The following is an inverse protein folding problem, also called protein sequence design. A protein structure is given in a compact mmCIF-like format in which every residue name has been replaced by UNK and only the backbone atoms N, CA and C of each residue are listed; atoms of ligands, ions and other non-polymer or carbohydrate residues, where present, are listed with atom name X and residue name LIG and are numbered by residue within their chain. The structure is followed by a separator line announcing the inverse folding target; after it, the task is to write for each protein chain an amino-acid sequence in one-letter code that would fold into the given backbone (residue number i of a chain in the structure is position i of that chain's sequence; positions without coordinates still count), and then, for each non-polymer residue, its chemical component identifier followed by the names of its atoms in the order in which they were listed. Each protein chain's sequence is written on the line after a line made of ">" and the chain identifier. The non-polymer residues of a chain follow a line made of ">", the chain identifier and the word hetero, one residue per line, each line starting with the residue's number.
data_IF_779171941770
#
_entry.id   IF_779171941770
#
_cell.length_a   1.000
_cell.length_b   1.000
_cell.length_c   1.000
_cell.angle_alpha   90.00
_cell.angle_beta   90.00
_cell.angle_gamma   90.00
#
_symmetry.space_group_name_H-M   'P 1'
#
loop_
_entity.id
_entity.type
_entity.pdbx_description
1 polymer ?
#
# COMPACT_ATOMS: atom_id res chain seq x y z
N UNK A 1 4.06 5.69 -5.14
CA UNK A 1 3.86 4.71 -5.71
C UNK A 1 2.33 5.12 -5.88
N UNK A 2 1.89 4.52 -7.56
CA UNK A 2 0.47 4.60 -8.01
C UNK A 2 0.08 3.47 -8.31
N UNK A 3 -1.29 2.81 -7.19
CA UNK A 3 -2.18 1.80 -7.32
C UNK A 3 -3.35 1.92 -8.05
N UNK A 4 -3.48 1.57 -9.34
CA UNK A 4 -4.45 1.59 -10.18
C UNK A 4 -5.80 0.13 -10.01
N UNK A 5 -6.78 0.94 -9.60
CA UNK A 5 -7.66 -0.23 -9.35
C UNK A 5 -8.54 -0.36 -10.94
N UNK A 6 -8.57 -1.21 -11.39
CA UNK A 6 -9.68 -1.95 -12.64
C UNK A 6 -10.64 -2.66 -12.01
N UNK A 7 -12.13 -2.85 -12.70
CA UNK A 7 -12.94 -3.21 -12.72
C UNK A 7 -12.26 -4.35 -14.04
N UNK A 8 -13.29 -5.39 -13.76
CA UNK A 8 -12.54 -6.66 -14.54
C UNK A 8 -13.81 -7.57 -15.09
N UNK A 9 -14.24 -7.61 -15.87
CA UNK A 9 -15.26 -8.92 -16.29
C UNK A 9 -14.13 -10.09 -16.64
N UNK A 10 -14.78 -11.14 -16.15
CA UNK A 10 -14.44 -12.59 -16.34
C UNK A 10 -15.35 -13.63 -17.07
N UNK A 11 -14.99 -14.44 -17.48
CA UNK A 11 -15.61 -15.79 -17.98
C UNK A 11 -15.24 -17.14 -17.12
N UNK A 12 -15.58 -17.79 -16.28
CA UNK A 12 -14.89 -18.97 -15.47
C UNK A 12 -15.28 -20.15 -16.53
N UNK A 13 -14.68 -21.00 -16.50
CA UNK A 13 -15.26 -22.40 -17.57
C UNK A 13 -15.57 -23.26 -16.28
N UNK A 14 -16.14 -23.83 -15.76
CA UNK A 14 -16.17 -25.23 -14.80
C UNK A 14 -17.36 -26.45 -15.24
N UNK A 15 -16.39 -27.26 -15.95
CA UNK A 15 -17.35 -28.76 -15.83
C UNK A 15 -18.86 -28.51 -16.68
N UNK A 16 -18.35 -28.17 -17.87
CA UNK A 16 -19.61 -27.62 -18.54
C UNK A 16 -20.50 -26.51 -18.40
N UNK A 17 -20.35 -25.51 -17.67
CA UNK A 17 -20.78 -24.20 -17.35
C UNK A 17 -19.63 -22.62 -17.09
N UNK A 18 -20.39 -21.78 -17.95
CA UNK A 18 -20.13 -20.69 -17.76
C UNK A 18 -20.42 -19.68 -17.08
N UNK A 19 -19.34 -19.26 -16.20
CA UNK A 19 -19.79 -18.25 -15.33
C UNK A 19 -19.15 -16.85 -15.42
N UNK A 20 -19.76 -15.95 -15.37
CA UNK A 20 -19.91 -14.21 -15.38
C UNK A 20 -18.99 -14.20 -14.20
N UNK A 21 -18.40 -13.11 -14.12
CA UNK A 21 -17.43 -12.55 -12.88
C UNK A 21 -17.10 -11.00 -13.20
N UNK A 22 -17.91 -10.60 -12.17
CA UNK A 22 -16.82 -8.76 -12.21
C UNK A 22 -16.66 -8.95 -11.31
N UNK A 23 -14.75 -8.62 -11.11
CA UNK A 23 -14.16 -8.13 -10.09
C UNK A 23 -13.24 -6.66 -10.32
N UNK A 24 -13.14 -6.16 -9.03
CA UNK A 24 -12.32 -4.95 -8.93
C UNK A 24 -10.66 -5.30 -8.26
N UNK A 25 -9.78 -5.47 -9.42
CA UNK A 25 -8.66 -5.35 -9.12
C UNK A 25 -7.62 -4.43 -9.27
N UNK A 26 -7.05 -4.13 -8.17
CA UNK A 26 -5.63 -3.53 -7.82
C UNK A 26 -4.38 -3.64 -8.16
N UNK A 27 -3.59 -2.94 -9.01
CA UNK A 27 -2.29 -3.42 -9.27
C UNK A 27 -1.28 -2.61 -9.28
N UNK A 28 -0.20 -2.46 -8.79
CA UNK A 28 0.91 -1.68 -8.72
C UNK A 28 1.61 -0.82 -9.89
N UNK A 29 1.54 0.52 -10.32
CA UNK A 29 1.76 0.53 -11.67
C UNK A 29 0.25 0.43 -13.27
N UNK A 30 0.39 0.69 -13.92
CA UNK A 30 -0.44 0.73 -15.15
C UNK A 30 0.98 -0.82 -16.20
N UNK A 31 0.55 -1.81 -15.33
CA UNK A 31 1.55 -2.72 -16.00
C UNK A 31 0.05 -3.95 -16.29
N UNK A 32 -0.31 -3.92 -17.37
CA UNK A 32 -1.82 -4.58 -17.74
C UNK A 32 -0.82 -6.07 -17.98
N UNK A 33 -0.22 -6.88 -17.95
CA UNK A 33 0.46 -8.23 -17.60
C UNK A 33 -0.08 -8.57 -16.24
N UNK A 34 0.47 -7.42 -15.33
CA UNK A 34 0.31 -7.91 -13.89
C UNK A 34 -1.24 -7.81 -13.75
N UNK A 35 -2.07 -6.83 -14.19
CA UNK A 35 -3.63 -7.05 -14.05
C UNK A 35 -4.08 -8.43 -14.32
N UNK A 36 -4.19 -9.09 -16.21
CA UNK A 36 -3.95 -10.09 -15.80
C UNK A 36 -3.84 -11.51 -14.61
N UNK A 37 -2.65 -10.96 -14.48
CA UNK A 37 -2.09 -11.90 -13.44
C UNK A 37 -2.92 -12.23 -12.00
N UNK A 38 -2.93 -10.77 -11.57
CA UNK A 38 -4.02 -10.40 -9.80
C UNK A 38 -5.68 -11.06 -10.44
N UNK A 39 -5.83 -10.95 -11.87
CA UNK A 39 -7.61 -10.97 -12.15
C UNK A 39 -7.58 -12.30 -11.77
N UNK A 40 -6.88 -13.22 -13.00
CA UNK A 40 -6.97 -14.55 -12.82
C UNK A 40 -6.73 -14.88 -11.74
N UNK A 41 -6.07 -14.91 -10.65
CA UNK A 41 -5.44 -15.13 -9.26
C UNK A 41 -6.97 -15.19 -8.12
N UNK A 42 -7.50 -13.97 -8.33
CA UNK A 42 -8.64 -13.80 -8.00
C UNK A 42 -9.95 -14.30 -7.90
N UNK A 43 -10.13 -14.46 -9.79
CA UNK A 43 -11.00 -15.29 -10.25
C UNK A 43 -11.04 -17.26 -9.60
N UNK A 44 -9.88 -17.08 -9.82
CA UNK A 44 -9.95 -18.56 -9.29
C UNK A 44 -9.41 -18.62 -7.81
N UNK A 45 -9.62 -17.88 -7.30
CA UNK A 45 -9.83 -18.13 -5.75
C UNK A 45 -11.58 -18.17 -5.12
N UNK A 46 -12.24 -17.32 -6.05
CA UNK A 46 -13.39 -17.68 -5.99
C UNK A 46 -14.02 -18.54 -6.60
N UNK A 47 -13.63 -19.27 -7.75
CA UNK A 47 -14.40 -20.36 -7.99
C UNK A 47 -13.74 -21.77 -7.95
N UNK A 48 -13.54 -22.32 -6.89
CA UNK A 48 -12.72 -23.96 -6.59
C UNK A 48 -13.01 -24.73 -8.00
N UNK A 49 -12.29 -25.47 -8.33
CA UNK A 49 -11.94 -26.55 -9.53
C UNK A 49 -12.40 -25.75 -11.10
N UNK A 50 -12.08 -24.40 -11.03
CA UNK A 50 -12.45 -23.41 -12.47
C UNK A 50 -10.87 -24.69 -13.77
N UNK A 51 -11.13 -24.71 -14.78
CA UNK A 51 -10.61 -25.34 -15.93
C UNK A 51 -10.17 -24.19 -16.48
N UNK A 52 -10.79 -22.64 -16.72
CA UNK A 52 -10.09 -21.74 -17.70
C UNK A 52 -10.94 -20.33 -17.27
N UNK A 53 -9.88 -19.49 -16.96
CA UNK A 53 -10.54 -18.50 -17.03
C UNK A 53 -10.20 -17.20 -17.96
N UNK A 54 -10.59 -16.66 -18.80
CA UNK A 54 -10.57 -16.17 -19.87
C UNK A 54 -11.67 -14.05 -19.57
N UNK A 55 -10.16 -13.44 -19.28
CA UNK A 55 -10.79 -12.04 -18.73
C UNK A 55 -11.05 -11.12 -20.83
N UNK A 56 -12.43 -10.78 -20.23
CA UNK A 56 -13.07 -10.32 -21.65
C UNK A 56 -13.19 -9.06 -22.07
N UNK A 57 -12.73 -8.20 -20.52
CA UNK A 57 -12.83 -6.66 -20.75
C UNK A 57 -12.18 -6.26 -19.50
N UNK A 58 -11.42 -4.72 -19.37
CA UNK A 58 -11.34 -4.10 -18.31
C UNK A 58 -10.97 -2.76 -18.31
N UNK A 59 -11.29 -1.95 -17.38
CA UNK A 59 -11.86 -0.96 -17.20
C UNK A 59 -10.95 -0.53 -16.44
N UNK A 60 -10.27 1.04 -15.95
CA UNK A 60 -9.43 1.75 -15.32
C UNK A 60 -10.42 2.85 -14.87
N UNK A 61 -10.96 2.38 -13.37
CA UNK A 61 -12.02 3.08 -12.40
C UNK A 61 -11.34 3.78 -11.78
N UNK A 62 -10.39 3.71 -11.23
CA UNK A 62 -9.63 4.99 -10.44
C UNK A 62 -8.16 4.57 -10.38
N UNK A 63 -7.27 5.84 -9.11
CA UNK A 63 -5.72 5.63 -9.01
C UNK A 63 -5.72 6.25 -8.17
N UNK A 64 -4.31 5.99 -7.32
CA UNK A 64 -4.69 6.47 -5.78
C UNK A 64 -2.94 6.05 -6.02
N UNK A 65 -2.15 7.40 -5.37
CA UNK A 65 -0.61 7.32 -5.14
C UNK A 65 -0.71 7.08 -3.37
N UNK A 66 -0.14 6.30 -3.13
CA UNK A 66 0.46 5.61 -1.93
C UNK A 66 1.86 5.53 -1.61
N UNK A 67 1.99 5.86 -0.36
CA UNK A 67 3.87 5.65 -0.07
C UNK A 67 4.25 4.43 -0.21
N UNK A 68 5.55 4.22 -0.06
CA UNK A 68 5.89 3.09 0.30
C UNK A 68 5.82 2.38 1.84
N UNK A 69 5.57 3.04 2.71
CA UNK A 69 4.97 2.82 4.08
C UNK A 69 3.91 2.31 4.17
N UNK A 70 2.47 3.14 3.51
CA UNK A 70 1.66 2.29 3.35
C UNK A 70 1.58 1.12 2.57
N UNK A 71 2.18 0.89 1.68
CA UNK A 71 2.00 -0.62 1.16
C UNK A 71 2.92 -1.40 1.80
N UNK A 72 4.05 -1.08 2.59
CA UNK A 72 4.65 -1.59 3.68
C UNK A 72 3.86 -2.42 4.47
N UNK A 73 2.71 -1.33 5.62
CA UNK A 73 2.01 -1.79 6.37
C UNK A 73 0.98 -2.68 5.77
N UNK A 74 -0.11 -2.80 4.83
CA UNK A 74 -0.67 -3.65 4.25
C UNK A 74 -0.08 -5.34 3.90
N UNK A 75 1.00 -4.79 3.47
CA UNK A 75 2.05 -6.44 2.88
C UNK A 75 2.14 -6.64 4.56
N UNK A 76 2.43 -6.49 5.30
CA UNK A 76 2.92 -6.50 6.72
C UNK A 76 1.05 -7.49 7.50
N UNK A 77 0.02 -6.73 6.96
CA UNK A 77 -1.71 -7.26 7.44
C UNK A 77 -1.34 -8.40 6.83
N UNK A 78 -1.39 -8.62 5.41
CA UNK A 78 -1.48 -9.82 4.79
C UNK A 78 -0.40 -10.77 4.43
N UNK A 79 0.31 -10.84 5.91
CA UNK A 79 0.98 -12.10 6.63
C UNK A 79 2.92 -12.30 5.86
N UNK A 80 2.44 -11.36 4.35
CA UNK A 80 4.46 -11.42 3.79
C UNK A 80 5.63 -11.34 4.78
N UNK A 81 6.12 -12.08 3.87
CA UNK A 81 7.32 -12.06 4.97
C UNK A 81 8.33 -11.01 4.40
N UNK A 82 9.35 -10.47 5.76
CA UNK A 82 10.01 -9.40 5.88
C UNK A 82 11.09 -9.07 4.37
N UNK A 83 11.70 -10.38 4.13
CA UNK A 83 12.15 -10.76 2.73
C UNK A 83 11.64 -10.12 1.33
N UNK A 84 10.51 -10.64 1.40
CA UNK A 84 9.69 -10.09 0.40
C UNK A 84 9.21 -9.07 0.20
N UNK A 85 8.92 -8.63 1.36
CA UNK A 85 8.17 -6.79 1.34
C UNK A 85 9.48 -6.27 1.61
N UNK A 86 10.56 -6.17 1.83
CA UNK A 86 11.93 -5.54 1.71
C UNK A 86 12.14 -5.14 0.12
N UNK A 87 12.23 -6.63 -0.61
CA UNK A 87 12.41 -6.80 -1.96
C UNK A 87 11.40 -6.34 -3.04
N UNK A 88 10.46 -6.45 -2.64
CA UNK A 88 9.20 -6.11 -3.76
C UNK A 88 8.88 -4.48 -3.49
N UNK A 89 9.50 -3.42 -2.51
CA UNK A 89 9.40 -2.08 -1.88
C UNK A 89 10.84 -1.37 -2.37
N UNK A 90 11.83 -2.46 -2.68
CA UNK A 90 12.80 -2.11 -3.31
C UNK A 90 13.66 -1.22 -2.10
N UNK A 91 13.74 -1.61 -0.51
CA UNK A 91 14.27 -0.51 0.90
C UNK A 91 15.85 -1.25 0.87
N UNK A 92 16.26 -0.02 0.91
CA UNK A 92 17.49 -0.37 1.43
C UNK A 92 17.24 -0.77 3.14
N UNK A 93 18.36 -1.95 3.72
CA UNK A 93 18.36 -2.40 5.11
C UNK A 93 18.01 -1.12 6.23
N UNK A 94 18.37 -0.40 6.34
CA UNK A 94 18.29 0.83 6.96
C UNK A 94 16.90 1.45 7.02
N UNK A 95 16.26 1.67 5.98
CA UNK A 95 14.66 2.35 5.63
C UNK A 95 13.92 1.46 5.97
N UNK A 96 14.13 -0.43 5.38
CA UNK A 96 13.12 -1.31 6.33
C UNK A 96 13.26 -1.25 7.83
N UNK A 97 14.72 -1.43 8.33
CA UNK A 97 14.54 -1.32 9.91
C UNK A 97 13.51 -0.11 10.68
N UNK A 98 13.47 0.86 9.58
CA UNK A 98 12.71 2.76 10.09
C UNK A 98 11.66 2.00 9.97
N UNK A 99 10.68 1.59 9.01
CA UNK A 99 9.32 1.38 8.73
C UNK A 99 8.89 -0.48 9.76
N UNK A 100 9.95 -1.11 10.23
CA UNK A 100 9.53 -2.23 11.28
C UNK A 100 9.01 -1.69 12.46
N UNK A 101 10.34 -0.78 12.99
CA UNK A 101 10.42 0.06 14.37
C UNK A 101 9.36 0.44 14.11
N UNK A 102 8.63 1.46 13.42
CA UNK A 102 7.74 2.33 13.63
C UNK A 102 6.34 1.60 13.70
N UNK A 103 6.50 0.56 12.83
CA UNK A 103 5.33 -0.36 12.72
C UNK A 103 4.90 -1.21 13.89
N UNK A 104 5.69 -1.84 14.55
CA UNK A 104 5.79 -2.40 15.95
C UNK A 104 5.47 -1.75 17.19
N UNK A 105 5.45 -0.03 16.97
CA UNK A 105 5.13 0.95 17.90
C UNK A 105 6.74 0.92 18.88
N UNK A 106 7.63 0.66 18.51
CA UNK A 106 8.62 1.00 18.92
C UNK A 106 9.18 2.00 19.19
N UNK A 107 8.98 3.39 18.05
CA UNK A 107 9.34 4.47 18.63
C UNK A 107 8.99 5.32 19.32
N UNK A 108 9.67 6.06 20.01
CA UNK A 108 9.17 7.20 20.41
C UNK A 108 8.05 8.00 20.37
N UNK A 109 6.95 8.05 21.40
CA UNK A 109 5.53 8.72 20.87
C UNK A 109 5.74 10.47 20.42
N UNK A 110 5.00 10.50 19.01
CA UNK A 110 5.16 11.80 18.95
C UNK A 110 3.70 12.72 18.74
N UNK A 111 3.81 14.01 19.73
CA UNK A 111 2.64 14.21 19.77
C UNK A 111 2.55 15.52 19.07
N UNK A 112 1.26 16.46 18.83
CA UNK A 112 1.57 17.94 18.26
C UNK A 112 1.93 18.78 19.49
N UNK A 113 1.68 18.71 20.65
CA UNK A 113 2.29 19.73 21.60
C UNK A 113 3.88 19.76 21.52
N UNK A 114 4.27 18.41 20.98
CA UNK A 114 5.57 18.45 21.20
C UNK A 114 6.11 18.44 20.19
N UNK A 115 5.54 18.24 19.07
CA UNK A 115 6.22 18.96 18.06
C UNK A 115 6.25 20.74 17.79
N UNK A 116 5.41 21.30 18.11
CA UNK A 116 5.34 22.94 18.68
C UNK A 116 6.51 23.33 19.59
N UNK A 117 6.49 22.62 20.54
CA UNK A 117 7.79 22.76 21.24
C UNK A 117 9.58 22.86 20.96
N UNK A 118 9.10 21.80 19.64
CA UNK A 118 10.62 21.66 19.01
C UNK A 118 11.03 22.45 18.08
N UNK A 119 9.82 23.10 17.48
CA UNK A 119 9.48 24.41 16.27
C UNK A 119 9.48 25.14 16.92
N UNK A 120 9.28 25.79 17.90
CA UNK A 120 9.72 27.00 18.86
C UNK A 120 11.14 27.13 19.20
N UNK A 121 11.97 25.75 19.19
CA UNK A 121 13.10 25.95 19.41
C UNK A 121 13.86 26.11 18.03
N UNK A 122 13.43 26.40 16.90
CA UNK A 122 13.78 26.36 16.06
C UNK A 122 14.16 24.88 15.01
N UNK A 123 13.65 23.91 15.73
CA UNK A 123 14.46 22.78 15.18
C UNK A 123 14.05 22.58 13.51
N UNK A 124 14.52 22.12 12.26
CA UNK A 124 13.87 21.73 11.26
C UNK A 124 13.19 20.02 11.29
N UNK A 125 11.83 20.14 10.58
CA UNK A 125 11.28 19.32 10.29
C UNK A 125 11.85 17.63 10.35
N UNK A 126 12.88 17.63 9.16
CA UNK A 126 13.58 16.73 9.55
C UNK A 126 14.78 16.00 10.47
N UNK A 127 15.22 16.39 11.26
CA UNK A 127 15.53 16.68 12.16
C UNK A 127 14.93 16.14 13.39
N UNK A 128 13.72 16.65 13.51
CA UNK A 128 12.62 16.25 14.64
C UNK A 128 11.97 14.78 14.62
N UNK A 129 11.98 14.84 12.62
CA UNK A 129 11.18 13.49 12.01
C UNK A 129 12.42 12.30 12.46
N UNK A 130 13.95 12.34 12.54
CA UNK A 130 14.42 11.94 12.24
C UNK A 130 14.55 11.62 13.89
N UNK A 131 14.86 12.48 14.66
CA UNK A 131 14.86 11.81 16.49
C UNK A 131 13.85 11.23 16.91
N UNK A 132 12.71 11.02 16.27
CA UNK A 132 11.60 10.12 16.47
C UNK A 132 11.05 8.80 15.29
N UNK A 133 12.31 8.88 14.58
CA UNK A 133 12.20 7.58 13.89
C UNK A 133 11.00 7.62 12.98
N UNK A 134 10.43 8.69 12.83
CA UNK A 134 8.93 8.61 12.10
C UNK A 134 9.12 8.21 10.11
N UNK A 135 8.44 7.33 9.49
CA UNK A 135 8.53 7.49 8.21
C UNK A 135 8.22 8.97 7.67
N UNK A 136 8.68 9.43 6.54
CA UNK A 136 9.02 10.93 6.37
C UNK A 136 7.61 10.62 5.74
N UNK A 137 6.73 10.34 4.53
CA UNK A 137 5.22 10.49 4.53
C UNK A 137 4.33 10.70 5.52
N UNK A 138 4.51 9.74 6.81
CA UNK A 138 3.65 9.98 8.16
C UNK A 138 3.85 11.13 8.38
N UNK A 139 5.17 11.18 9.06
CA UNK A 139 5.30 12.51 10.04
C UNK A 139 4.93 13.90 8.91
N UNK A 140 4.92 13.95 7.68
CA UNK A 140 4.04 15.14 6.63
C UNK A 140 2.66 15.07 6.51
N UNK A 141 1.98 13.65 6.76
CA UNK A 141 1.11 13.91 7.12
C UNK A 141 0.10 14.23 8.45
N UNK A 142 0.90 13.68 9.44
CA UNK A 142 0.51 14.64 10.85
C UNK A 142 0.57 15.82 10.88
N UNK A 143 2.02 16.41 9.95
CA UNK A 143 2.07 18.56 10.37
C UNK A 143 0.38 18.60 9.47
N UNK A 144 -0.12 18.25 8.01
CA UNK A 144 -1.04 18.47 7.27
C UNK A 144 -2.21 18.28 8.07
N UNK A 145 -2.21 17.45 9.10
CA UNK A 145 -3.33 17.02 9.64
C UNK A 145 -4.41 17.81 10.62
N UNK A 146 -2.73 18.63 11.50
CA UNK A 146 -2.51 19.66 12.13
C UNK A 146 -2.32 21.03 11.55
N UNK A 147 -2.40 21.08 10.83
CA UNK A 147 -1.72 23.05 10.08
C UNK A 147 -3.27 23.96 10.10
N UNK A 148 -4.44 23.44 10.10
CA UNK A 148 -5.62 24.45 10.76
C UNK A 148 -5.56 24.66 11.98
N UNK A 149 -4.54 24.14 12.78
CA UNK A 149 -4.73 24.49 14.18
C UNK A 149 -2.72 25.55 14.50
N UNK A 150 -2.55 25.65 13.41
CA UNK A 150 -1.32 26.31 13.35
C UNK A 150 -1.69 27.62 13.32
N UNK A 151 -2.38 28.19 11.80
CA UNK A 151 -3.00 29.31 11.42
C UNK A 151 -3.86 29.73 12.94
#
# INVERSE_FOLDING_TARGET
>A
MKIYSYYVEAIAIQENQNQKLDLVVKVEGADKNKLFDVAKKQAAKMLQHTQRITICWFEQINHQTVSKYDRYCEYRQSGLSKNQIRSRLKLSFKKFKEFEKYYDGKTKRFTFGKYKELRNRNLPNEVIRKRYEIPTCVFYRFIRSHERKLA
#
